data_IF_319438220914
#
_entry.id   IF_319438220914
#
_cell.length_a   1.000
_cell.length_b   1.000
_cell.length_c   1.000
_cell.angle_alpha   90.00
_cell.angle_beta   90.00
_cell.angle_gamma   90.00
#
_symmetry.space_group_name_H-M   'P 1'
#
loop_
_entity.id
_entity.type
_entity.pdbx_description
1 polymer ?
#
# COMPACT_ATOMS: atom_id res chain seq x y z
N UNK A 1 18.31 -12.35 8.49
CA UNK A 1 18.73 -11.12 8.00
C UNK A 1 17.50 -9.87 8.78
N UNK A 2 17.76 -9.24 9.37
CA UNK A 2 17.06 -7.81 9.23
C UNK A 2 16.21 -6.69 7.78
N UNK A 3 15.42 -7.59 7.22
CA UNK A 3 15.34 -7.04 5.89
C UNK A 3 14.94 -5.61 5.74
N UNK A 4 14.21 -5.21 7.11
CA UNK A 4 13.17 -3.88 7.56
C UNK A 4 14.33 -2.51 7.69
N UNK A 5 15.94 -2.91 8.86
CA UNK A 5 16.93 -1.75 8.78
C UNK A 5 16.95 -0.86 7.79
N UNK A 6 17.44 -1.55 6.65
CA UNK A 6 17.52 -0.72 5.28
C UNK A 6 16.91 0.28 4.47
N UNK A 7 15.27 0.09 5.12
CA UNK A 7 14.19 1.36 4.84
C UNK A 7 13.93 2.24 5.80
N UNK A 8 14.91 2.38 7.28
CA UNK A 8 15.00 3.69 7.83
C UNK A 8 13.38 3.64 8.25
N UNK A 9 12.64 2.33 8.62
CA UNK A 9 11.46 2.11 8.86
C UNK A 9 10.82 3.11 9.82
N UNK A 10 9.88 3.70 9.72
CA UNK A 10 8.82 4.88 10.60
C UNK A 10 7.72 5.18 10.70
N UNK A 11 6.92 4.76 11.83
CA UNK A 11 5.57 5.09 11.93
C UNK A 11 4.89 6.34 11.51
N UNK A 12 5.68 7.39 11.14
CA UNK A 12 4.86 8.26 11.36
C UNK A 12 5.44 9.17 9.75
N UNK A 13 6.34 8.70 9.14
CA UNK A 13 7.03 9.27 7.87
C UNK A 13 5.94 9.58 6.78
N UNK A 14 5.15 8.76 6.65
CA UNK A 14 3.75 8.77 5.75
C UNK A 14 2.76 9.74 5.83
N UNK A 15 2.36 9.96 7.73
CA UNK A 15 1.03 10.30 8.17
C UNK A 15 1.76 11.80 8.19
N UNK A 16 2.90 12.00 8.40
CA UNK A 16 3.73 13.55 8.14
C UNK A 16 3.56 14.08 6.44
N UNK A 17 4.48 13.27 6.04
CA UNK A 17 3.59 13.81 4.29
C UNK A 17 2.39 13.95 4.08
N UNK A 18 1.75 13.31 4.79
CA UNK A 18 -0.14 13.49 4.38
C UNK A 18 -0.51 14.58 4.76
N UNK A 19 -0.15 15.02 6.20
CA UNK A 19 -1.10 16.49 6.62
C UNK A 19 -0.64 17.57 6.00
N UNK A 20 0.64 17.44 5.73
CA UNK A 20 1.14 18.87 4.33
C UNK A 20 -0.03 19.09 3.26
N UNK A 21 -0.72 18.05 2.70
CA UNK A 21 -0.99 17.81 2.02
C UNK A 21 -2.66 17.91 1.68
N UNK A 22 -3.33 16.91 2.94
CA UNK A 22 -5.04 17.23 3.25
C UNK A 22 -4.91 18.09 3.29
N UNK A 23 -6.22 18.37 2.83
CA UNK A 23 -7.02 19.61 3.33
C UNK A 23 -8.18 19.58 4.39
N UNK A 24 -8.75 20.77 4.58
CA UNK A 24 -10.26 19.97 5.22
C UNK A 24 -11.19 19.66 4.55
N UNK A 25 -11.25 20.21 3.40
CA UNK A 25 -12.43 19.40 2.45
C UNK A 25 -12.03 18.27 1.89
N UNK A 26 -10.97 17.68 2.18
CA UNK A 26 -10.77 16.09 2.15
C UNK A 26 -10.99 15.24 3.35
N UNK A 27 -10.72 15.79 4.35
CA UNK A 27 -11.04 15.17 5.71
C UNK A 27 -12.44 15.17 5.49
N UNK A 28 -13.75 16.29 5.43
CA UNK A 28 -14.84 16.40 5.20
C UNK A 28 -15.67 15.44 4.05
N UNK A 29 -14.83 15.11 3.05
CA UNK A 29 -15.15 14.05 1.88
C UNK A 29 -15.13 12.47 2.30
N UNK A 30 -14.36 12.06 3.46
CA UNK A 30 -14.02 10.91 4.53
C UNK A 30 -14.75 11.04 5.08
N UNK A 31 -15.04 11.70 5.84
CA UNK A 31 -16.41 12.31 6.83
C UNK A 31 -17.73 11.91 6.32
N UNK A 32 -18.04 12.09 4.90
CA UNK A 32 -19.14 11.96 4.08
C UNK A 32 -19.33 10.37 3.73
N UNK A 33 -18.35 9.78 3.41
CA UNK A 33 -18.47 8.06 3.00
C UNK A 33 -19.33 7.45 3.70
N UNK A 34 -19.54 7.24 5.05
CA UNK A 34 -21.04 6.69 5.56
C UNK A 34 -22.14 7.13 5.12
N UNK A 35 -22.77 7.68 3.95
CA UNK A 35 -23.82 8.83 3.68
C UNK A 35 -24.52 9.91 4.44
N UNK A 36 -22.73 10.25 5.07
CA UNK A 36 -22.73 11.38 6.10
C UNK A 36 -23.44 10.98 7.39
N UNK A 37 -23.57 9.90 7.70
CA UNK A 37 -24.16 9.16 8.54
C UNK A 37 -22.87 9.86 9.90
N UNK A 38 -23.31 10.56 11.40
CA UNK A 38 -22.19 10.83 12.09
C UNK A 38 -21.11 11.36 11.93
N UNK A 39 -21.54 12.43 10.62
CA UNK A 39 -20.61 13.03 9.63
C UNK A 39 -19.86 13.72 10.81
N UNK A 40 -20.16 14.88 11.71
CA UNK A 40 -19.41 15.30 12.77
C UNK A 40 -18.33 14.72 13.58
N UNK A 41 -19.05 14.09 13.92
CA UNK A 41 -18.02 12.88 14.94
C UNK A 41 -16.83 12.29 14.06
N UNK A 42 -17.49 11.90 13.17
CA UNK A 42 -16.13 11.58 12.04
C UNK A 42 -15.10 12.40 11.64
N UNK A 43 -15.35 13.63 11.60
CA UNK A 43 -14.57 14.92 11.12
C UNK A 43 -14.18 15.44 12.23
N UNK A 44 -14.57 15.42 13.33
CA UNK A 44 -13.78 15.92 14.28
C UNK A 44 -12.70 14.71 15.06
N UNK A 45 -13.16 13.71 14.79
CA UNK A 45 -11.99 12.61 14.72
C UNK A 45 -10.68 12.63 13.74
N UNK A 46 -11.17 12.98 12.62
CA UNK A 46 -10.55 13.34 11.41
C UNK A 46 -9.19 14.20 12.13
N UNK A 47 -9.98 15.10 12.48
CA UNK A 47 -9.45 16.69 12.28
C UNK A 47 -8.01 16.71 13.49
N UNK A 48 -8.45 16.15 14.59
CA UNK A 48 -7.57 15.87 15.77
C UNK A 48 -6.41 14.85 15.20
N UNK A 49 -6.52 13.78 14.35
CA UNK A 49 -5.60 13.31 13.84
C UNK A 49 -4.77 13.80 12.82
N UNK A 50 -5.32 14.52 12.02
CA UNK A 50 -4.99 15.64 10.80
C UNK A 50 -4.03 16.69 11.85
N UNK A 51 -4.10 17.14 12.72
CA UNK A 51 -3.80 18.16 13.77
C UNK A 51 -2.50 17.51 14.41
N UNK A 52 -2.09 16.08 14.34
CA UNK A 52 -1.41 15.68 15.24
C UNK A 52 -1.42 14.75 16.51
N UNK A 53 -2.52 14.74 17.16
CA UNK A 53 -3.52 13.72 17.78
C UNK A 53 -2.96 12.25 17.93
N UNK A 54 -2.55 11.06 18.46
CA UNK A 54 -2.20 10.06 18.07
C UNK A 54 -3.74 9.45 17.84
N UNK A 55 -3.54 8.78 17.14
CA UNK A 55 -5.18 7.41 16.66
C UNK A 55 -4.76 7.18 18.42
N UNK A 56 -6.81 7.00 18.61
CA UNK A 56 -7.67 6.05 19.53
C UNK A 56 -6.87 5.09 19.54
N UNK A 57 -6.63 4.51 20.60
CA UNK A 57 -6.28 2.87 20.67
C UNK A 57 -7.17 2.14 21.86
N UNK A 58 -8.39 1.18 21.53
CA UNK A 58 -8.50 0.55 20.17
C UNK A 58 -9.23 1.94 19.57
N UNK A 59 -9.60 1.79 17.98
CA UNK A 59 -9.72 2.90 17.64
C UNK A 59 -11.51 2.53 17.44
N UNK A 60 -12.41 4.09 17.32
CA UNK A 60 -13.66 3.34 17.66
C UNK A 60 -14.17 3.87 16.40
N UNK A 61 -15.44 3.62 16.17
CA UNK A 61 -16.09 3.27 15.10
C UNK A 61 -16.09 4.67 14.34
N UNK A 62 -16.08 6.17 15.22
CA UNK A 62 -15.69 7.11 14.17
C UNK A 62 -13.88 7.50 14.61
N UNK A 63 -13.24 6.95 13.83
CA UNK A 63 -13.39 7.26 12.44
C UNK A 63 -13.34 6.02 11.49
N UNK A 64 -12.97 4.99 12.01
CA UNK A 64 -12.99 3.37 11.30
C UNK A 64 -13.87 3.19 10.48
N UNK A 65 -15.11 3.57 10.37
CA UNK A 65 -16.18 3.07 9.08
C UNK A 65 -15.68 4.08 8.37
N UNK A 66 -15.78 5.29 8.15
CA UNK A 66 -15.65 6.48 7.27
C UNK A 66 -14.19 5.89 6.28
N UNK A 67 -13.14 5.68 7.45
CA UNK A 67 -11.85 5.01 6.62
C UNK A 67 -12.06 3.83 5.81
N UNK A 68 -12.50 2.81 6.70
CA UNK A 68 -12.58 1.23 5.90
C UNK A 68 -13.95 1.65 4.26
N UNK A 69 -14.96 2.20 4.40
CA UNK A 69 -15.78 2.73 3.56
C UNK A 69 -14.35 3.68 2.04
N UNK A 70 -13.78 4.35 2.81
CA UNK A 70 -12.66 4.83 1.69
C UNK A 70 -11.60 4.58 1.12
N UNK A 71 -11.47 3.75 1.96
CA UNK A 71 -10.28 2.72 1.49
C UNK A 71 -10.69 2.06 -0.02
N UNK A 72 -12.23 1.73 -0.33
CA UNK A 72 -12.32 1.68 -1.75
C UNK A 72 -12.60 2.08 -2.64
N UNK A 73 -12.56 3.51 -1.97
CA UNK A 73 -12.55 4.45 -3.88
C UNK A 73 -11.52 4.45 -5.10
N UNK A 74 -11.80 4.82 -6.07
CA UNK A 74 -10.68 4.40 -7.29
C UNK A 74 -10.97 5.93 -7.93
N UNK A 75 -9.89 6.84 -7.41
CA UNK A 75 -9.82 8.02 -7.89
C UNK A 75 -9.41 8.20 -9.46
N UNK A 76 -8.75 7.28 -10.19
CA UNK A 76 -8.58 6.95 -11.82
C UNK A 76 -9.67 6.57 -12.66
N UNK A 77 -11.05 6.35 -11.81
CA UNK A 77 -11.56 5.85 -12.70
C UNK A 77 -12.65 6.46 -13.61
N UNK A 78 -12.40 6.59 -14.58
CA UNK A 78 -12.60 7.37 -15.55
C UNK A 78 -14.25 6.77 -15.62
N UNK A 79 -14.35 5.58 -15.87
CA UNK A 79 -15.61 4.65 -16.33
C UNK A 79 -16.43 5.13 -15.78
N UNK A 80 -17.20 6.32 -15.66
CA UNK A 80 -18.30 7.45 -15.07
C UNK A 80 -18.73 7.93 -16.20
N UNK A 81 -17.47 8.78 -17.28
CA UNK A 81 -17.92 9.51 -18.94
C UNK A 81 -19.17 8.65 -19.56
N UNK A 82 -18.01 7.22 -19.87
CA UNK A 82 -18.36 6.84 -21.42
C UNK A 82 -19.48 5.73 -21.24
N UNK A 83 -20.03 5.44 -20.18
CA UNK A 83 -21.11 4.31 -19.93
C UNK A 83 -22.41 4.35 -19.27
N UNK A 84 -22.75 5.66 -18.72
CA UNK A 84 -23.63 5.49 -17.89
C UNK A 84 -23.63 4.56 -17.01
N UNK A 85 -23.05 3.60 -16.50
CA UNK A 85 -23.26 2.39 -15.99
C UNK A 85 -22.17 1.91 -15.08
N UNK A 86 -22.33 2.49 -14.06
CA UNK A 86 -21.51 1.83 -12.81
C UNK A 86 -22.35 3.23 -11.25
N UNK A 87 -22.84 2.07 -10.36
CA UNK A 87 -23.31 2.92 -8.98
C UNK A 87 -22.39 2.35 -8.50
N UNK A 88 -21.19 3.55 -8.39
CA UNK A 88 -20.25 4.20 -7.83
C UNK A 88 -21.47 4.71 -6.66
N UNK A 89 -21.70 4.30 -5.74
CA UNK A 89 -22.50 4.90 -4.18
C UNK A 89 -21.89 6.48 -3.90
N UNK A 90 -20.44 6.56 -3.99
CA UNK A 90 -19.43 8.04 -4.39
C UNK A 90 -19.06 8.23 -5.27
N UNK A 91 -19.00 9.39 -5.41
CA UNK A 91 -18.77 10.86 -6.39
C UNK A 91 -17.38 11.47 -5.74
N UNK A 92 -16.79 10.35 -5.19
CA UNK A 92 -15.16 10.91 -4.09
C UNK A 92 -14.98 11.80 -5.19
N UNK A 93 -13.87 12.46 -4.88
CA UNK A 93 -12.56 13.17 -5.46
C UNK A 93 -12.11 12.88 -6.11
N UNK A 94 -11.24 13.03 -7.37
CA UNK A 94 -10.70 11.37 -8.70
C UNK A 94 -9.31 12.74 -8.60
N UNK A 95 -8.32 11.97 -9.71
CA UNK A 95 -6.87 12.54 -9.33
C UNK A 95 -6.11 12.55 -7.83
N UNK A 96 -5.09 13.32 -8.55
CA UNK A 96 -4.60 14.20 -6.86
C UNK A 96 -5.10 13.69 -5.48
N UNK A 97 -5.92 14.69 -5.88
CA UNK A 97 -7.08 14.72 -4.35
C UNK A 97 -7.56 13.17 -3.65
N UNK A 98 -8.20 12.50 -4.93
CA UNK A 98 -8.51 11.25 -4.66
C UNK A 98 -7.20 10.44 -4.00
N UNK A 99 -5.89 10.46 -4.72
CA UNK A 99 -5.67 9.62 -3.78
C UNK A 99 -4.89 9.75 -2.43
N UNK A 100 -4.94 11.68 -2.35
CA UNK A 100 -4.26 12.09 -1.09
C UNK A 100 -5.51 11.42 0.21
N UNK A 101 -6.87 11.60 -0.37
CA UNK A 101 -7.79 10.89 0.44
C UNK A 101 -7.73 9.24 0.80
N UNK A 102 -7.41 8.57 -0.08
CA UNK A 102 -7.35 7.16 -0.23
C UNK A 102 -6.10 7.23 0.57
N UNK A 103 -4.88 7.67 0.28
CA UNK A 103 -3.91 7.01 1.04
C UNK A 103 -4.35 7.60 2.62
N UNK A 104 -4.17 8.78 3.08
CA UNK A 104 -4.60 9.36 4.27
C UNK A 104 -5.55 7.88 5.26
N UNK A 105 -6.53 7.35 4.27
CA UNK A 105 -7.37 6.79 4.87
C UNK A 105 -6.49 5.23 5.62
N UNK A 106 -6.40 4.65 3.78
CA UNK A 106 -5.45 3.25 4.26
C UNK A 106 -4.29 3.55 5.26
N UNK A 107 -3.50 4.62 5.35
CA UNK A 107 -2.09 4.65 6.50
C UNK A 107 -2.73 4.71 7.70
N UNK A 108 -4.07 5.58 7.87
CA UNK A 108 -4.59 5.16 9.54
C UNK A 108 -5.23 4.02 10.04
N UNK A 109 -5.90 3.20 8.91
CA UNK A 109 -5.73 1.72 8.99
C UNK A 109 -5.08 0.93 9.35
N UNK A 110 -3.89 1.01 8.42
CA UNK A 110 -2.85 0.29 8.74
C UNK A 110 -1.83 0.47 9.86
N UNK A 111 -1.81 2.02 9.99
CA UNK A 111 -1.32 2.03 11.84
C UNK A 111 -2.07 1.76 12.65
N UNK A 112 -3.79 1.59 12.92
CA UNK A 112 -4.36 0.99 13.74
C UNK A 112 -4.25 -0.62 13.89
N UNK A 113 -3.91 -1.23 12.96
CA UNK A 113 -3.98 -2.74 12.81
C UNK A 113 -3.22 -3.58 13.51
N UNK A 114 -1.97 -3.11 13.43
CA UNK A 114 -0.85 -3.04 13.83
C UNK A 114 -0.97 -2.92 16.00
N UNK A 115 -1.37 -2.19 16.06
CA UNK A 115 -2.19 -2.47 17.39
C UNK A 115 -2.87 -3.53 18.11
N UNK A 116 -2.47 -4.14 19.32
CA UNK A 116 -2.92 -5.42 19.75
C UNK A 116 -4.40 -4.94 20.09
N UNK A 117 -4.66 -4.00 20.73
CA UNK A 117 -6.33 -4.05 20.85
C UNK A 117 -6.90 -3.84 19.76
N UNK A 118 -6.92 -3.67 18.61
CA UNK A 118 -7.13 -3.97 17.30
C UNK A 118 -7.75 -5.22 16.60
N UNK A 119 -7.13 -6.31 17.39
CA UNK A 119 -6.76 -7.56 16.47
C UNK A 119 -7.66 -8.08 15.99
N UNK A 120 -9.42 -7.78 16.52
CA UNK A 120 -10.40 -8.88 15.45
C UNK A 120 -11.19 -7.33 15.54
N UNK A 121 -10.53 -6.19 14.83
CA UNK A 121 -11.27 -4.85 14.30
C UNK A 121 -11.37 -4.91 12.56
N UNK A 122 -10.55 -5.18 11.96
CA UNK A 122 -9.69 -5.56 10.71
C UNK A 122 -10.03 -6.83 10.12
N UNK A 123 -10.11 -6.67 8.93
CA UNK A 123 -9.67 -7.62 7.65
C UNK A 123 -9.35 -6.84 6.23
N UNK A 124 -9.03 -7.76 5.30
CA UNK A 124 -8.61 -7.13 4.25
C UNK A 124 -7.39 -6.57 4.13
N UNK A 125 -6.54 -6.73 5.16
CA UNK A 125 -5.06 -5.62 4.89
C UNK A 125 -4.39 -5.39 3.70
N UNK A 126 -4.29 -6.82 2.96
CA UNK A 126 -3.67 -6.61 1.62
C UNK A 126 -4.74 -5.88 0.41
N UNK A 127 -5.94 -5.99 1.03
CA UNK A 127 -6.52 -4.64 0.07
C UNK A 127 -5.97 -3.38 0.47
N UNK A 128 -6.23 -2.89 1.32
CA UNK A 128 -5.71 -1.75 1.95
C UNK A 128 -3.79 -1.10 1.62
N UNK A 129 -3.52 -2.04 1.94
CA UNK A 129 -2.33 -2.08 1.05
C UNK A 129 -1.82 -1.78 -0.02
N UNK A 130 -2.45 -2.79 -1.17
CA UNK A 130 -2.74 -2.22 -2.86
C UNK A 130 -2.65 -1.02 -3.20
N UNK A 131 -3.81 -0.52 -2.10
CA UNK A 131 -4.87 0.22 -2.26
C UNK A 131 -3.68 1.58 -2.07
N UNK A 132 -3.13 1.59 -0.92
CA UNK A 132 -2.15 2.64 -0.57
C UNK A 132 -0.84 2.71 -1.56
N UNK A 133 -0.46 1.42 -2.11
CA UNK A 133 1.11 0.95 -2.69
C UNK A 133 0.01 2.10 -4.46
N UNK A 134 -0.87 1.74 -4.69
CA UNK A 134 -1.26 2.22 -6.17
C UNK A 134 -1.48 3.89 -5.60
N UNK A 135 -2.45 4.06 -4.62
CA UNK A 135 -1.95 5.94 -4.33
C UNK A 135 -0.06 6.55 -4.19
N UNK A 136 0.06 6.18 -3.50
CA UNK A 136 1.81 6.24 -3.47
C UNK A 136 2.53 6.74 -4.54
N UNK A 137 2.30 5.71 -5.60
CA UNK A 137 2.80 5.76 -7.11
C UNK A 137 2.18 6.81 -7.70
N UNK A 138 1.44 7.16 -7.35
CA UNK A 138 0.27 8.47 -8.11
C UNK A 138 1.10 9.58 -7.78
N UNK A 139 0.42 9.60 -6.58
CA UNK A 139 1.51 10.69 -5.54
C UNK A 139 2.89 11.07 -6.46
N UNK A 140 3.86 9.99 -6.43
CA UNK A 140 5.22 10.29 -6.95
C UNK A 140 5.71 10.06 -5.66
N UNK A 141 7.80 9.72 -6.42
CA UNK A 141 8.37 9.57 -5.26
C UNK A 141 8.50 9.92 -4.27
N UNK A 142 8.47 11.39 -4.05
CA UNK A 142 8.04 11.29 -2.34
C UNK A 142 7.42 10.79 -1.24
N UNK A 143 6.36 10.55 -1.58
CA UNK A 143 4.88 9.76 -1.21
C UNK A 143 5.09 8.63 -1.07
N UNK A 144 5.69 7.76 -2.51
CA UNK A 144 6.34 6.24 -2.04
C UNK A 144 7.33 6.02 -1.10
N UNK A 145 8.12 7.03 -0.89
CA UNK A 145 9.80 6.89 -0.30
C UNK A 145 8.71 7.07 1.03
N UNK A 146 8.08 7.80 1.36
CA UNK A 146 7.47 7.87 2.89
C UNK A 146 6.55 6.51 3.10
N UNK A 147 5.79 5.56 2.22
CA UNK A 147 4.97 4.52 2.42
C UNK A 147 6.22 3.45 2.65
N UNK A 148 7.55 3.48 1.35
CA UNK A 148 8.38 2.05 2.07
C UNK A 148 8.31 1.93 3.15
N UNK A 149 8.95 3.26 4.32
CA UNK A 149 9.31 3.74 5.44
C UNK A 149 7.83 3.62 6.50
N UNK A 150 7.01 3.55 5.92
CA UNK A 150 5.53 3.27 6.87
C UNK A 150 5.52 1.85 6.88
N UNK A 151 5.40 1.00 5.62
CA UNK A 151 5.30 -0.21 5.23
C UNK A 151 6.55 -0.87 6.17
N UNK A 152 7.65 -0.56 6.01
CA UNK A 152 8.72 -1.64 6.71
C UNK A 152 8.64 -1.35 8.07
N UNK A 153 7.96 -0.64 8.59
CA UNK A 153 7.45 -0.48 10.28
C UNK A 153 6.39 -1.17 10.59
N UNK A 154 5.37 -1.18 9.54
CA UNK A 154 4.33 -2.16 9.72
C UNK A 154 4.47 -3.51 9.89
N UNK A 155 5.27 -3.96 9.08
CA UNK A 155 5.64 -5.21 8.65
C UNK A 155 6.93 -5.76 10.05
N UNK A 156 7.48 -4.84 10.63
CA UNK A 156 8.21 -5.18 11.87
C UNK A 156 6.93 -5.43 13.13
N UNK A 157 6.03 -4.56 12.95
CA UNK A 157 4.63 -4.53 14.39
C UNK A 157 4.03 -5.80 13.73
N UNK A 158 3.78 -6.48 12.74
CA UNK A 158 2.57 -7.58 12.22
C UNK A 158 2.94 -8.57 13.35
N UNK A 159 1.85 -9.23 14.21
CA UNK A 159 2.09 -10.30 15.21
C UNK A 159 2.50 -11.13 14.42
N UNK A 160 3.23 -12.36 15.23
CA UNK A 160 3.22 -13.74 14.57
C UNK A 160 2.19 -14.52 14.68
N UNK A 161 0.60 -13.93 14.80
CA UNK A 161 -0.06 -14.91 14.85
C UNK A 161 -1.00 -14.31 13.56
N UNK A 162 -1.07 -12.66 12.72
CA UNK A 162 -1.50 -11.94 11.51
C UNK A 162 -0.59 -12.43 10.61
N UNK A 163 0.61 -13.84 10.12
CA UNK A 163 1.50 -13.98 9.14
C UNK A 163 1.02 -14.10 8.05
N UNK A 164 -0.44 -14.18 7.91
CA UNK A 164 -0.94 -14.24 6.59
C UNK A 164 -0.64 -12.93 5.40
N UNK A 165 -0.60 -11.74 6.15
CA UNK A 165 -0.74 -10.51 5.61
C UNK A 165 0.97 -10.26 5.20
N UNK A 166 1.97 -10.73 6.00
CA UNK A 166 2.83 -10.10 5.98
C UNK A 166 3.71 -10.17 4.23
N UNK A 167 3.40 -11.28 3.43
CA UNK A 167 3.88 -11.39 2.49
C UNK A 167 3.38 -10.21 1.56
N UNK A 168 2.14 -9.58 1.74
CA UNK A 168 1.37 -8.43 1.03
C UNK A 168 2.50 -6.76 1.01
N UNK A 169 2.19 -7.04 2.68
CA UNK A 169 3.62 -5.39 2.88
C UNK A 169 4.61 -5.81 2.43
N UNK A 170 5.13 -6.85 1.98
CA UNK A 170 6.70 -7.24 1.66
C UNK A 170 6.46 -7.05 -0.10
N UNK A 171 5.33 -6.92 -1.01
CA UNK A 171 4.99 -7.21 -1.87
C UNK A 171 4.98 -5.94 -2.24
N UNK A 172 4.52 -4.71 -1.71
CA UNK A 172 3.90 -3.96 -1.35
C UNK A 172 5.14 -2.51 -1.69
N UNK A 173 6.35 -3.22 -0.65
CA UNK A 173 7.53 -2.92 -0.70
C UNK A 173 8.32 -2.72 -1.66
N UNK A 174 8.02 -4.32 -2.31
CA UNK A 174 8.98 -4.34 -4.01
C UNK A 174 8.46 -3.56 -5.16
N UNK A 175 7.10 -3.36 -5.02
CA UNK A 175 6.67 -2.47 -5.76
C UNK A 175 6.97 -1.43 -5.75
N UNK A 176 7.29 -0.67 -4.87
CA UNK A 176 7.29 0.61 -4.42
C UNK A 176 8.87 1.18 -4.76
N UNK A 177 9.50 0.13 -4.51
CA UNK A 177 11.05 0.27 -4.78
C UNK A 177 11.61 0.28 -5.78
N UNK A 178 10.93 -0.68 -7.13
CA UNK A 178 10.78 -1.19 -8.33
C UNK A 178 10.14 0.55 -9.31
N UNK A 179 9.45 0.86 -8.58
CA UNK A 179 8.95 2.38 -9.09
C UNK A 179 9.87 3.42 -8.37
N UNK A 180 10.52 3.47 -7.35
CA UNK A 180 11.45 4.44 -6.75
C UNK A 180 13.09 4.63 -8.16
N UNK A 181 13.15 3.30 -8.26
CA UNK A 181 13.97 2.55 -8.95
C UNK A 181 13.92 3.51 -10.53
N UNK A 182 12.40 3.70 -10.93
CA UNK A 182 12.86 4.36 -12.26
C UNK A 182 13.00 5.32 -12.24
N UNK A 183 12.09 6.74 -11.43
CA UNK A 183 11.77 7.76 -10.95
C UNK A 183 13.45 8.59 -10.99
N UNK A 184 14.88 7.78 -10.92
CA UNK A 184 16.02 8.48 -10.52
C UNK A 184 16.53 9.19 -12.16
N UNK A 185 16.34 10.01 -12.64
CA UNK A 185 16.76 10.76 -14.12
C UNK A 185 18.36 10.70 -13.53
N UNK A 186 19.04 10.31 -14.78
CA UNK A 186 20.77 10.30 -15.30
C UNK A 186 20.98 11.86 -15.20
N UNK A 187 21.56 11.97 -13.44
CA UNK A 187 22.15 13.26 -13.64
C UNK A 187 23.88 12.91 -12.78
N UNK A 188 24.59 13.53 -14.00
CA UNK A 188 26.15 13.21 -13.47
C UNK A 188 26.43 11.61 -13.81
N UNK A 189 26.84 11.32 -14.59
CA UNK A 189 27.45 9.98 -15.53
C UNK A 189 28.86 10.04 -15.10
N UNK A 190 29.14 10.37 -13.96
CA UNK A 190 30.74 10.36 -13.65
C UNK A 190 31.18 8.74 -12.61
N UNK A 191 30.28 8.53 -12.09
CA UNK A 191 30.33 7.42 -10.85
C UNK A 191 29.24 6.19 -11.12
N UNK A 192 28.98 5.79 -12.36
CA UNK A 192 28.33 4.75 -12.64
C UNK A 192 28.44 3.30 -12.78
N UNK A 193 29.33 2.59 -12.32
CA UNK A 193 29.82 1.37 -12.04
C UNK A 193 29.07 0.73 -10.65
N UNK A 194 29.57 0.86 -9.50
CA UNK A 194 29.34 0.27 -8.06
C UNK A 194 27.92 0.63 -7.81
N UNK A 195 27.33 1.84 -8.33
CA UNK A 195 25.97 2.18 -7.91
C UNK A 195 24.78 1.45 -8.23
N UNK A 196 24.95 1.09 -10.16
CA UNK A 196 24.24 -0.02 -10.11
C UNK A 196 24.09 -0.76 -9.58
N UNK A 197 25.02 -1.66 -9.57
CA UNK A 197 25.17 -3.27 -8.95
C UNK A 197 24.94 -3.22 -7.38
N UNK A 198 24.55 -2.24 -6.78
CA UNK A 198 24.15 -2.02 -5.29
C UNK A 198 22.95 -2.03 -5.63
N UNK A 199 22.28 -1.58 -6.93
CA UNK A 199 20.75 -1.27 -6.43
C UNK A 199 20.13 -2.36 -6.89
N UNK A 200 20.81 -2.96 -7.87
CA UNK A 200 20.49 -4.49 -8.70
C UNK A 200 20.62 -5.44 -7.27
N UNK A 201 21.58 -5.71 -6.89
CA UNK A 201 21.28 -6.30 -5.15
C UNK A 201 20.46 -6.20 -4.56
N UNK A 202 20.36 -5.31 -4.28
CA UNK A 202 18.84 -4.25 -3.42
C UNK A 202 18.11 -4.62 -3.68
N UNK A 203 17.28 -5.05 -4.92
CA UNK A 203 16.26 -5.46 -5.35
C UNK A 203 16.07 -6.96 -5.25
N UNK A 204 16.97 -7.79 -5.96
CA UNK A 204 17.32 -9.52 -5.47
C UNK A 204 16.85 -9.77 -4.10
N UNK A 205 17.55 -8.83 -3.10
CA UNK A 205 17.22 -9.27 -1.67
C UNK A 205 15.61 -9.17 -1.32
N UNK A 206 15.44 -8.15 -1.87
CA UNK A 206 14.16 -7.86 -2.06
C UNK A 206 13.13 -8.74 -2.45
N UNK A 207 12.92 -9.11 -3.40
CA UNK A 207 12.71 -10.51 -4.57
C UNK A 207 12.56 -11.78 -3.80
N UNK A 208 14.04 -12.16 -2.64
CA UNK A 208 14.45 -13.20 -2.02
C UNK A 208 13.48 -13.16 -0.16
N UNK A 209 13.15 -11.93 -0.41
CA UNK A 209 12.31 -11.42 1.04
C UNK A 209 10.61 -11.80 0.64
N UNK A 210 10.74 -11.51 -0.56
CA UNK A 210 8.99 -11.85 -0.80
C UNK A 210 8.57 -13.03 -1.21
N UNK A 211 9.53 -13.47 -1.57
CA UNK A 211 9.73 -15.54 -1.42
C UNK A 211 9.80 -16.25 -0.38
N UNK A 212 10.56 -15.58 0.37
CA UNK A 212 10.51 -16.21 1.86
C UNK A 212 9.39 -16.17 2.44
N UNK A 213 9.01 -14.73 2.99
CA UNK A 213 7.53 -14.41 3.68
C UNK A 213 6.13 -15.25 3.25
N UNK A 214 6.02 -15.22 1.47
CA UNK A 214 5.07 -15.90 1.07
C UNK A 214 5.06 -18.04 1.04
N UNK A 215 6.65 -18.28 1.15
CA UNK A 215 6.63 -19.35 2.03
C UNK A 215 6.38 -20.25 3.17
N UNK A 216 6.69 -18.99 3.70
CA UNK A 216 6.65 -18.88 5.58
C UNK A 216 4.74 -19.39 5.45
N UNK A 217 4.42 -18.30 5.30
CA UNK A 217 2.67 -18.41 5.19
C UNK A 217 2.39 -19.74 4.52
N UNK A 218 2.79 -20.39 3.39
CA UNK A 218 2.04 -21.26 2.82
C UNK A 218 2.29 -22.81 3.40
N UNK A 219 3.62 -22.57 3.87
CA UNK A 219 3.88 -23.94 4.58
C UNK A 219 2.81 -24.20 6.22
N UNK A 220 2.46 -23.22 6.35
CA UNK A 220 1.49 -23.29 7.28
C UNK A 220 0.10 -23.79 6.35
N UNK A 221 -0.68 -24.81 7.59
CA UNK A 221 -1.87 -26.25 6.64
C UNK A 221 -3.24 -25.02 6.06
N UNK A 222 -3.46 -23.85 6.49
CA UNK A 222 -4.60 -23.33 5.97
C UNK A 222 -4.42 -21.85 4.82
N UNK A 223 -3.82 -22.28 3.65
CA UNK A 223 -3.73 -21.92 2.46
C UNK A 223 -5.55 -21.69 2.08
N UNK A 224 -5.98 -20.73 1.15
CA UNK A 224 -7.27 -20.64 0.40
C UNK A 224 -7.08 -21.27 -0.63
N UNK A 225 -5.97 -21.05 -0.97
CA UNK A 225 -5.70 -21.84 -3.24
C UNK A 225 -4.27 -22.12 -3.20
N UNK A 226 -3.94 -23.05 -4.29
CA UNK A 226 -2.43 -22.94 -4.67
C UNK A 226 -1.99 -21.72 -4.99
N UNK A 227 -2.82 -20.68 -5.53
CA UNK A 227 -2.66 -19.40 -6.17
C UNK A 227 -1.08 -18.58 -5.70
N UNK A 228 -0.60 -18.30 -6.09
CA UNK A 228 0.85 -17.47 -5.59
C UNK A 228 1.03 -16.12 -4.91
N UNK A 229 0.83 -16.17 -4.05
CA UNK A 229 0.64 -14.76 -2.86
C UNK A 229 -0.70 -14.43 -2.59
N UNK A 230 -1.84 -14.31 -3.70
CA UNK A 230 -2.95 -14.21 -3.92
C UNK A 230 -3.85 -15.46 -3.08
N UNK A 231 -3.16 -16.63 -3.32
CA UNK A 231 -3.97 -17.82 -2.60
C UNK A 231 -4.06 -17.69 -1.27
N UNK A 232 -2.77 -16.69 -0.46
CA UNK A 232 -3.00 -16.66 0.87
C UNK A 232 -4.01 -15.95 1.61
N UNK A 233 -5.15 -15.80 0.85
CA UNK A 233 -5.93 -14.75 1.28
C UNK A 233 -7.71 -14.64 0.90
N UNK A 234 -8.62 -14.86 1.52
CA UNK A 234 -10.16 -15.27 1.46
C UNK A 234 -10.33 -13.64 0.68
N UNK A 235 -9.83 -12.36 0.74
CA UNK A 235 -10.26 -11.23 0.60
C UNK A 235 -9.54 -10.58 -0.75
N UNK A 236 -10.71 -10.97 -1.60
CA UNK A 236 -10.09 -11.13 -3.06
C UNK A 236 -10.66 -9.71 -3.77
N UNK A 237 -11.45 -8.58 -2.97
CA UNK A 237 -11.44 -7.41 -3.53
C UNK A 237 -10.81 -7.01 -4.41
N UNK A 238 -9.23 -6.98 -4.39
CA UNK A 238 -8.30 -6.09 -5.05
C UNK A 238 -7.02 -6.81 -5.23
N UNK A 239 -7.70 -8.25 -5.98
CA UNK A 239 -6.40 -8.70 -6.57
C UNK A 239 -6.25 -8.49 -8.06
N UNK A 240 -7.31 -7.87 -8.47
CA UNK A 240 -6.95 -7.26 -10.21
C UNK A 240 -5.66 -5.89 -9.64
N UNK A 241 -5.94 -5.03 -8.41
CA UNK A 241 -5.30 -4.31 -8.58
C UNK A 241 -3.73 -4.37 -8.03
N UNK A 242 -3.55 -5.92 -7.57
CA UNK A 242 -2.15 -6.56 -7.75
C UNK A 242 -1.40 -6.92 -8.82
N UNK A 243 -2.28 -8.18 -9.40
CA UNK A 243 -2.31 -7.72 -10.67
C UNK A 243 -2.08 -6.52 -11.94
N UNK A 244 -2.38 -5.75 -12.11
CA UNK A 244 -2.77 -4.01 -12.79
C UNK A 244 -0.65 -4.27 -12.47
N UNK A 245 -0.96 -3.47 -10.94
CA UNK A 245 0.52 -2.92 -10.38
C UNK A 245 1.48 -3.90 -10.70
N UNK A 246 1.49 -4.90 -10.50
CA UNK A 246 2.35 -5.96 -10.74
C UNK A 246 3.22 -6.50 -11.95
N UNK A 247 1.86 -6.48 -12.93
CA UNK A 247 2.19 -6.03 -14.33
C UNK A 247 2.79 -5.18 -15.10
N UNK A 248 2.62 -3.51 -14.82
CA UNK A 248 3.67 -2.46 -14.82
C UNK A 248 4.47 -2.36 -14.36
N UNK A 249 4.87 -3.04 -13.00
CA UNK A 249 6.14 -2.51 -12.47
C UNK A 249 7.14 -3.89 -12.58
N UNK A 250 6.82 -5.02 -12.82
CA UNK A 250 7.70 -6.16 -12.94
C UNK A 250 7.98 -7.18 -14.30
N UNK A 251 6.91 -6.87 -15.26
CA UNK A 251 7.07 -7.52 -15.95
C UNK A 251 7.34 -6.71 -17.38
N UNK A 252 6.47 -5.36 -17.44
CA UNK A 252 6.17 -4.04 -18.43
C UNK A 252 7.27 -2.49 -17.54
N UNK A 253 8.25 -2.82 -16.93
CA UNK A 253 8.57 -1.42 -16.52
C UNK A 253 9.15 -0.49 -17.59
N UNK A 254 8.82 0.69 -16.91
CA UNK A 254 8.78 1.79 -17.79
C UNK A 254 10.48 1.98 -17.95
N UNK A 255 11.19 1.62 -17.11
CA UNK A 255 12.67 1.46 -17.34
C UNK A 255 13.76 0.20 -16.93
N UNK A 256 13.85 -0.42 -17.90
CA UNK A 256 14.68 -1.65 -17.88
C UNK A 256 15.45 -1.59 -16.61
N UNK A 257 15.42 -2.98 -16.02
CA UNK A 257 16.56 -3.53 -14.65
C UNK A 257 17.99 -4.23 -15.67
N UNK A 258 18.73 -4.75 -14.47
CA UNK A 258 19.82 -5.40 -15.21
C UNK A 258 18.90 -7.02 -15.69
N UNK A 259 19.57 -7.55 -16.36
CA UNK A 259 19.17 -9.03 -17.04
C UNK A 259 18.74 -9.99 -15.60
N UNK A 260 19.91 -10.35 -14.88
CA UNK A 260 19.44 -10.69 -13.26
C UNK A 260 18.12 -10.51 -13.12
N UNK A 261 18.42 -9.15 -12.87
CA UNK A 261 17.43 -8.19 -11.91
C UNK A 261 15.42 -9.02 -12.83
N UNK A 262 15.76 -8.64 -13.77
CA UNK A 262 14.73 -8.87 -14.76
C UNK A 262 14.07 -9.71 -14.49
N UNK A 263 14.73 -11.45 -14.64
CA UNK A 263 14.40 -12.41 -14.72
C UNK A 263 14.06 -12.55 -13.61
N UNK A 264 14.20 -11.94 -12.86
CA UNK A 264 13.73 -12.60 -11.06
C UNK A 264 12.57 -11.83 -10.78
N UNK A 265 12.21 -10.65 -11.76
CA UNK A 265 11.54 -9.83 -11.03
C UNK A 265 9.81 -10.33 -12.03
N UNK A 266 10.32 -10.82 -12.98
CA UNK A 266 9.54 -11.50 -14.43
C UNK A 266 8.73 -12.88 -13.45
N UNK A 267 9.90 -13.74 -13.01
CA UNK A 267 9.24 -14.76 -12.47
C UNK A 267 8.51 -14.43 -11.18
N UNK A 268 8.88 -13.84 -10.28
CA UNK A 268 7.68 -13.34 -9.39
C UNK A 268 6.25 -12.57 -9.89
N UNK A 269 6.42 -11.76 -10.81
CA UNK A 269 5.30 -11.41 -11.57
C UNK A 269 4.47 -12.20 -12.46
N UNK A 270 5.12 -13.21 -13.22
CA UNK A 270 4.19 -14.26 -13.21
C UNK A 270 3.55 -14.87 -12.74
N UNK A 271 4.37 -15.62 -11.67
CA UNK A 271 3.37 -16.33 -10.66
C UNK A 271 2.44 -15.97 -10.00
N UNK A 272 2.41 -14.19 -9.71
CA UNK A 272 1.28 -13.69 -9.45
C UNK A 272 -0.15 -13.81 -10.69
N UNK A 273 0.78 -13.71 -11.86
CA UNK A 273 -0.38 -13.40 -12.63
C UNK A 273 -1.38 -14.22 -13.25
N UNK A 274 -0.69 -15.48 -12.95
CA UNK A 274 -1.00 -17.08 -13.41
C UNK A 274 -2.12 -17.34 -11.92
N UNK A 275 -1.91 -16.44 -10.74
CA UNK A 275 -3.24 -17.05 -9.78
C UNK A 275 -4.72 -16.45 -10.17
#
# INVERSE_FOLDING_TARGET
>A
MDYTTRFNPSEDALLYWLRERVDRSMLEEIAMADYSYNYELHLSALLKVHQGEALPVPIPWEPREVLELTRWSEPDDLYIEKYKVSKSFNKGSKGIPGHLIRAFACTLLLRAVVEPENRNSFDGENSTIVQLVSSAIHLGQDAATATVRFLAWCVEQVPHHYETERPFYVMGILLLEVFLAQGKKKKNSKKKKNAKDTKSESLLLLCDWVMDEEAKVRNNDNVPSSDWLLGLTFFDIKHDTWKLLTRQLLIEPIVPHSKKTVEILELIGLSLLES
#
